data_IF_323743461714
#
_entry.id   IF_323743461714
#
_cell.length_a   1.000
_cell.length_b   1.000
_cell.length_c   1.000
_cell.angle_alpha   90.00
_cell.angle_beta   90.00
_cell.angle_gamma   90.00
#
_symmetry.space_group_name_H-M   'P 1'
#
loop_
_entity.id
_entity.type
_entity.pdbx_description
1 polymer ?
#
# COMPACT_ATOMS: atom_id res chain seq x y z
N UNK A 1 -23.86 -17.12 12.02
CA UNK A 1 -22.43 -16.79 12.27
C UNK A 1 -21.91 -17.10 11.15
N UNK A 2 -20.84 -16.73 10.94
CA UNK A 2 -19.78 -16.68 9.97
C UNK A 2 -18.98 -15.70 9.27
N UNK A 3 -18.52 -15.28 9.85
CA UNK A 3 -17.72 -13.87 8.88
C UNK A 3 -16.29 -14.22 8.00
N UNK A 4 -17.08 -14.99 6.92
CA UNK A 4 -15.56 -15.36 5.96
C UNK A 4 -14.53 -14.60 5.76
N UNK A 5 -13.73 -14.60 6.82
CA UNK A 5 -12.05 -14.57 6.73
C UNK A 5 -11.74 -14.80 5.62
N UNK A 6 -10.94 -14.42 4.78
CA UNK A 6 -10.03 -14.35 3.37
C UNK A 6 -9.18 -15.37 3.38
N UNK A 7 -9.87 -16.65 2.53
CA UNK A 7 -9.24 -17.84 2.70
C UNK A 7 -7.56 -17.65 2.47
N UNK A 8 -7.24 -18.51 3.21
CA UNK A 8 -5.61 -18.51 3.79
C UNK A 8 -4.90 -18.97 2.69
N UNK A 9 -5.60 -19.50 1.21
CA UNK A 9 -4.64 -19.48 0.08
C UNK A 9 -4.60 -17.60 -0.59
N UNK A 10 -5.51 -16.87 -0.02
CA UNK A 10 -5.11 -15.03 -0.20
C UNK A 10 -4.21 -14.78 0.15
N UNK A 11 -4.15 -15.04 1.70
CA UNK A 11 -2.88 -14.53 2.40
C UNK A 11 -1.93 -15.15 2.07
N UNK A 12 -1.78 -16.60 1.85
CA UNK A 12 -0.36 -16.68 1.65
C UNK A 12 0.14 -16.18 0.03
N UNK A 13 -0.64 -16.17 -0.89
CA UNK A 13 -0.21 -15.62 -2.32
C UNK A 13 -0.05 -14.01 -2.05
N UNK A 14 -1.03 -13.35 -1.29
CA UNK A 14 -0.36 -11.77 -0.71
C UNK A 14 0.60 -11.68 0.00
N UNK A 15 1.13 -13.01 0.76
CA UNK A 15 2.81 -12.71 1.67
C UNK A 15 3.20 -13.27 0.58
N UNK A 16 3.29 -13.94 -0.68
CA UNK A 16 4.23 -14.15 -1.45
C UNK A 16 4.47 -13.09 -2.29
N UNK A 17 3.45 -12.11 -2.48
CA UNK A 17 3.79 -10.90 -3.37
C UNK A 17 4.47 -9.83 -2.71
N UNK A 18 4.59 -9.85 -1.53
CA UNK A 18 4.62 -9.44 -0.63
C UNK A 18 6.34 -9.17 -0.62
N UNK A 19 6.56 -10.79 -0.49
CA UNK A 19 8.23 -11.21 -0.49
C UNK A 19 8.85 -10.80 -1.83
N UNK A 20 7.92 -10.88 -2.93
CA UNK A 20 8.70 -10.66 -4.20
C UNK A 20 8.92 -9.02 -4.37
N UNK A 21 7.49 -8.07 -3.77
CA UNK A 21 8.11 -7.03 -3.72
C UNK A 21 9.65 -6.64 -2.76
N UNK A 22 9.33 -7.05 -1.74
CA UNK A 22 10.74 -6.92 -0.84
C UNK A 22 12.27 -7.33 -1.55
N UNK A 23 12.21 -8.04 -2.48
CA UNK A 23 12.66 -8.71 -3.25
C UNK A 23 13.86 -8.00 -4.47
N UNK A 24 13.02 -6.95 -4.18
CA UNK A 24 12.69 -6.38 -6.00
C UNK A 24 12.45 -7.43 -6.83
N UNK A 25 11.87 -8.09 -7.19
CA UNK A 25 11.38 -8.80 -8.10
C UNK A 25 9.96 -8.23 -8.84
N UNK A 26 9.06 -7.84 -8.06
CA UNK A 26 7.99 -6.77 -8.57
C UNK A 26 8.46 -5.56 -9.96
N UNK A 27 8.64 -6.26 -11.28
CA UNK A 27 8.48 -5.15 -12.49
C UNK A 27 7.10 -4.29 -12.35
N UNK A 28 7.47 -3.31 -12.74
CA UNK A 28 5.73 -2.66 -13.24
C UNK A 28 5.47 -3.47 -14.35
N UNK A 29 5.85 -4.35 -14.89
CA UNK A 29 5.05 -4.78 -15.75
C UNK A 29 4.27 -5.98 -15.40
N UNK A 30 4.62 -7.04 -14.24
CA UNK A 30 3.90 -7.97 -13.16
C UNK A 30 2.52 -6.89 -12.73
N UNK A 31 2.18 -5.88 -12.70
CA UNK A 31 1.15 -5.04 -11.96
C UNK A 31 -0.09 -5.32 -12.63
N UNK A 32 -0.10 -5.96 -14.23
CA UNK A 32 -0.92 -5.55 -15.33
C UNK A 32 -1.71 -6.32 -14.99
N UNK A 33 -1.20 -7.79 -14.12
CA UNK A 33 -1.69 -8.98 -13.90
C UNK A 33 -2.66 -8.87 -12.88
N UNK A 34 -2.99 -7.68 -11.73
CA UNK A 34 -2.77 -7.68 -10.48
C UNK A 34 -3.63 -6.82 -9.85
N UNK A 35 -4.46 -5.65 -10.67
CA UNK A 35 -5.40 -4.40 -10.03
C UNK A 35 -6.38 -4.97 -9.27
N UNK A 36 -6.79 -6.62 -9.60
CA UNK A 36 -7.53 -6.98 -8.41
C UNK A 36 -7.27 -7.52 -7.22
N UNK A 37 -6.12 -7.76 -7.23
CA UNK A 37 -5.01 -8.23 -5.65
C UNK A 37 -4.52 -6.87 -5.23
N UNK A 38 -3.94 -6.17 -6.17
CA UNK A 38 -3.31 -4.87 -5.31
C UNK A 38 -4.58 -3.55 -4.89
N UNK A 39 -5.35 -3.52 -5.17
CA UNK A 39 -6.64 -2.07 -4.75
C UNK A 39 -6.46 -1.39 -5.32
N UNK A 40 -5.38 -1.29 -6.66
CA UNK A 40 -5.41 0.27 -7.23
C UNK A 40 -6.59 0.52 -7.87
N UNK A 41 -7.04 1.57 -7.66
CA UNK A 41 -8.65 2.05 -8.43
C UNK A 41 -8.41 3.38 -9.33
N UNK A 42 -7.99 3.78 -9.28
CA UNK A 42 -7.22 4.75 -10.36
C UNK A 42 -6.47 5.21 -11.41
N UNK A 43 -5.09 4.54 -10.88
CA UNK A 43 -4.19 3.94 -11.05
C UNK A 43 -3.94 2.12 -12.32
N UNK A 44 -4.44 2.52 -13.45
CA UNK A 44 -4.79 1.67 -14.22
C UNK A 44 -3.15 0.84 -15.10
N UNK A 45 -2.41 1.67 -15.40
CA UNK A 45 -1.03 1.56 -16.28
C UNK A 45 -0.07 2.19 -15.42
N UNK A 46 0.62 2.00 -14.40
CA UNK A 46 1.89 3.15 -13.62
C UNK A 46 2.55 3.47 -14.58
N UNK A 47 3.08 2.99 -15.96
CA UNK A 47 3.64 3.51 -16.96
C UNK A 47 3.04 5.14 -17.52
N UNK A 48 1.62 5.00 -17.62
CA UNK A 48 0.88 5.79 -18.11
C UNK A 48 0.09 6.69 -17.03
N UNK A 49 0.67 6.20 -15.89
CA UNK A 49 -0.21 7.12 -14.64
C UNK A 49 0.45 8.16 -14.63
N UNK A 50 -0.75 9.50 -14.31
CA UNK A 50 -0.40 10.95 -14.06
C UNK A 50 0.02 11.22 -12.17
N UNK A 51 0.19 12.88 -12.33
CA UNK A 51 0.48 13.27 -11.15
C UNK A 51 -1.15 12.77 -9.71
N UNK A 52 -2.63 13.44 -10.82
CA UNK A 52 -3.66 13.31 -10.58
C UNK A 52 -3.89 11.90 -10.15
N UNK A 53 -3.93 10.95 -10.89
CA UNK A 53 -3.84 9.36 -10.45
C UNK A 53 -3.34 8.97 -9.27
N UNK A 54 -2.30 9.45 -9.21
CA UNK A 54 -1.00 9.18 -8.54
C UNK A 54 -1.93 9.86 -6.61
N UNK A 55 -2.24 11.23 -6.78
CA UNK A 55 -2.89 11.81 -5.98
C UNK A 55 -4.50 11.41 -5.32
N UNK A 56 -4.86 10.76 -6.14
CA UNK A 56 -6.31 10.07 -6.35
C UNK A 56 -6.37 8.74 -5.47
N UNK A 57 -5.07 8.18 -6.09
CA UNK A 57 -4.96 6.60 -5.24
C UNK A 57 -4.18 7.04 -3.52
N UNK A 58 -3.34 7.68 -3.89
CA UNK A 58 -3.00 7.99 -2.18
C UNK A 58 -4.51 8.43 -1.42
N UNK A 59 -5.30 9.30 -1.72
CA UNK A 59 -6.58 9.67 -0.95
C UNK A 59 -7.11 8.34 -0.73
N UNK A 60 -7.15 7.36 -1.75
CA UNK A 60 -8.14 6.64 -1.41
C UNK A 60 -7.82 5.54 -0.59
N UNK A 61 -6.21 5.50 -0.86
CA UNK A 61 -5.08 4.67 0.03
C UNK A 61 -5.86 5.15 1.63
N UNK A 62 -5.10 6.16 2.33
CA UNK A 62 -5.92 6.91 3.64
C UNK A 62 -6.84 6.24 3.93
N UNK A 63 -8.02 6.37 3.02
CA UNK A 63 -8.99 6.17 3.50
C UNK A 63 -9.31 5.05 3.87
N UNK A 64 -8.44 3.92 3.20
CA UNK A 64 -8.98 2.15 3.50
C UNK A 64 -7.29 2.00 4.90
N UNK A 65 -6.45 2.91 4.83
CA UNK A 65 -6.07 2.98 6.07
C UNK A 65 -6.93 3.24 7.62
N UNK A 66 -7.59 4.10 7.61
CA UNK A 66 -8.71 4.67 8.16
C UNK A 66 -9.77 4.13 8.59
N UNK A 67 -10.26 3.26 7.86
CA UNK A 67 -11.13 2.05 7.67
C UNK A 67 -10.79 0.93 8.45
N UNK A 68 -9.19 0.55 7.90
CA UNK A 68 -8.27 -0.71 9.16
C UNK A 68 -8.08 -0.04 10.75
N UNK A 69 -7.45 1.35 10.68
CA UNK A 69 -7.97 1.71 12.06
C UNK A 69 -8.76 1.39 12.62
N UNK A 70 -9.84 2.25 12.13
CA UNK A 70 -11.25 1.66 12.77
C UNK A 70 -12.29 0.72 12.67
N UNK A 71 -11.48 -0.26 12.32
CA UNK A 71 -11.98 -2.00 12.15
C UNK A 71 -11.28 -2.57 13.90
N UNK A 72 -9.90 -1.73 14.19
CA UNK A 72 -8.61 -2.69 14.96
C UNK A 72 -8.44 -3.28 14.14
N UNK A 73 -8.09 -3.22 13.12
CA UNK A 73 -6.89 -4.03 12.20
C UNK A 73 -5.86 -4.08 12.18
N UNK A 74 -5.86 -2.19 12.43
CA UNK A 74 -4.48 -1.99 12.87
C UNK A 74 -4.35 -1.50 14.37
N UNK A 75 -3.77 -2.46 15.24
CA UNK A 75 -4.00 -2.32 16.59
C UNK A 75 -3.02 -1.40 17.18
N UNK A 76 -2.03 -1.27 16.78
CA UNK A 76 -0.33 -0.25 17.48
C UNK A 76 -1.14 1.06 16.85
N UNK A 77 -1.55 2.07 17.82
CA UNK A 77 -1.70 3.11 17.64
C UNK A 77 -0.23 3.80 16.80
N UNK A 78 0.65 3.72 17.14
CA UNK A 78 2.01 4.42 17.37
C UNK A 78 2.27 4.06 15.20
N UNK A 79 2.38 2.67 14.76
CA UNK A 79 2.30 2.18 13.67
C UNK A 79 1.53 3.17 12.69
N UNK A 80 0.19 3.33 13.18
CA UNK A 80 -0.83 3.90 13.18
C UNK A 80 -0.85 5.50 12.28
N UNK A 81 0.06 6.11 13.67
CA UNK A 81 0.35 7.24 13.33
C UNK A 81 1.55 7.54 12.27
N UNK A 82 2.37 6.61 12.33
CA UNK A 82 3.65 6.84 11.27
C UNK A 82 2.76 6.89 10.05
N UNK A 83 2.12 5.46 9.98
CA UNK A 83 1.46 5.08 8.48
C UNK A 83 1.04 7.05 8.33
N UNK A 84 0.30 7.31 8.87
CA UNK A 84 -0.95 8.11 8.49
C UNK A 84 -0.04 9.47 8.30
N UNK A 85 1.28 9.79 8.91
CA UNK A 85 1.74 11.03 9.54
C UNK A 85 3.09 11.06 7.96
N UNK A 86 3.17 9.82 7.37
CA UNK A 86 3.74 9.33 6.14
C UNK A 86 3.18 10.04 4.61
N UNK A 87 1.76 9.26 4.96
CA UNK A 87 0.65 9.79 3.78
C UNK A 87 0.55 11.00 3.58
N UNK A 88 0.62 12.14 4.64
CA UNK A 88 0.20 13.64 5.13
C UNK A 88 1.49 14.17 3.86
N UNK A 89 2.37 13.76 4.42
CA UNK A 89 3.85 13.77 3.74
C UNK A 89 3.39 13.70 1.98
N UNK A 90 3.25 12.69 1.88
CA UNK A 90 3.32 12.67 0.50
C UNK A 90 2.02 13.47 -0.34
N UNK A 91 1.02 13.59 0.45
CA UNK A 91 0.25 14.58 -0.27
C UNK A 91 1.06 15.98 -0.29
N UNK A 92 1.26 16.30 0.66
CA UNK A 92 1.93 17.76 0.72
C UNK A 92 3.23 18.32 -0.52
N UNK A 93 4.06 16.85 -1.05
CA UNK A 93 5.23 17.44 -1.40
C UNK A 93 4.24 16.97 -3.22
N UNK A 94 3.09 16.02 -3.21
CA UNK A 94 2.16 15.75 -4.33
C UNK A 94 1.53 17.12 -4.80
N UNK A 95 1.35 18.26 -3.86
CA UNK A 95 0.60 19.15 -3.54
C UNK A 95 1.66 20.43 -4.94
N UNK A 96 2.88 20.35 -4.22
CA UNK A 96 3.95 20.97 -4.84
C UNK A 96 4.08 21.23 -6.69
N UNK A 97 4.12 22.11 -6.75
CA UNK A 97 4.22 22.61 -8.50
C UNK A 97 5.64 21.72 -8.94
N UNK A 98 6.73 21.65 -8.23
CA UNK A 98 8.12 20.94 -8.10
C UNK A 98 8.12 20.03 -7.17
N UNK A 99 7.27 18.61 -6.93
CA UNK A 99 7.01 17.41 -6.24
C UNK A 99 8.74 16.96 -5.96
N UNK A 100 9.18 16.78 -4.98
CA UNK A 100 10.35 16.47 -5.16
C UNK A 100 10.13 14.33 -4.84
N UNK A 101 9.99 14.03 -6.09
CA UNK A 101 9.95 12.54 -6.35
C UNK A 101 10.87 11.57 -5.22
N UNK A 102 11.70 11.37 -5.25
CA UNK A 102 12.85 10.43 -4.17
C UNK A 102 12.27 10.72 -2.84
N UNK A 103 11.14 11.97 -1.97
CA UNK A 103 10.61 11.93 -1.24
C UNK A 103 9.31 11.28 -0.92
N UNK A 104 8.48 11.34 -2.05
CA UNK A 104 7.52 11.00 -2.10
C UNK A 104 7.63 9.56 -2.07
N UNK A 105 8.70 8.53 -3.04
CA UNK A 105 8.91 7.31 -3.21
C UNK A 105 9.55 7.14 -1.67
N UNK A 106 10.43 7.40 -0.68
CA UNK A 106 10.80 7.32 1.22
C UNK A 106 9.83 6.91 1.42
N UNK A 107 8.86 8.10 1.54
CA UNK A 107 7.36 8.12 2.17
C UNK A 107 6.91 6.45 2.41
N UNK A 108 6.26 6.82 0.95
CA UNK A 108 5.23 5.50 0.30
C UNK A 108 6.11 3.98 0.64
N UNK A 109 6.95 4.21 1.28
CA UNK A 109 8.33 2.79 1.31
C UNK A 109 8.20 2.69 2.62
N UNK A 110 8.24 3.51 3.52
CA UNK A 110 8.23 3.59 4.89
C UNK A 110 6.70 3.15 5.56
N UNK A 111 5.73 3.58 4.29
CA UNK A 111 4.18 3.26 4.77
C UNK A 111 4.23 1.78 4.26
N UNK A 112 5.06 0.93 3.61
CA UNK A 112 5.00 -0.55 2.81
C UNK A 112 5.75 -1.12 3.84
N UNK A 113 6.70 -0.68 4.54
CA UNK A 113 7.88 -1.45 5.93
C UNK A 113 6.43 -1.38 6.53
N UNK A 114 6.06 -0.49 7.36
CA UNK A 114 5.31 -0.57 8.40
C UNK A 114 4.05 -1.51 8.20
N UNK A 115 3.17 -1.48 7.20
CA UNK A 115 2.29 -1.97 6.95
C UNK A 115 2.71 -3.34 6.67
N UNK A 116 3.57 -3.60 6.18
CA UNK A 116 3.91 -5.28 6.33
C UNK A 116 4.86 -5.80 7.51
N UNK A 117 4.92 -4.27 8.54
CA UNK A 117 5.89 -5.31 10.07
C UNK A 117 4.42 -5.90 10.78
N UNK A 118 2.98 -5.08 10.59
CA UNK A 118 2.00 -5.18 11.15
C UNK A 118 1.05 -6.14 10.68
N UNK A 119 1.20 -6.68 9.20
CA UNK A 119 0.73 -7.27 8.59
C UNK A 119 1.45 -8.87 9.10
N UNK A 120 2.35 -8.79 9.52
CA UNK A 120 3.64 -9.92 10.07
C UNK A 120 2.79 -10.12 11.10
N UNK A 121 2.86 -9.11 12.02
CA UNK A 121 2.17 -9.20 13.59
C UNK A 121 0.97 -9.84 13.73
N UNK A 122 0.17 -9.57 12.56
CA UNK A 122 -0.71 -9.68 13.10
C UNK A 122 -1.65 -11.43 12.59
N UNK A 123 -0.60 -12.05 10.96
CA UNK A 123 -0.46 -12.99 10.60
C UNK A 123 0.10 -14.38 11.97
N UNK A 124 1.43 -13.37 12.69
CA UNK A 124 1.92 -14.77 14.02
C UNK A 124 0.65 -14.43 15.11
N UNK A 125 -0.36 -13.85 15.29
CA UNK A 125 -1.11 -13.65 16.01
C UNK A 125 -2.70 -14.37 15.66
N UNK A 126 -3.08 -15.08 14.85
CA UNK A 126 -4.13 -15.48 13.84
C UNK A 126 -5.06 -14.70 13.90
N UNK A 127 -4.80 -13.07 14.06
CA UNK A 127 -5.78 -12.40 13.71
C UNK A 127 -5.60 -11.83 12.20
N UNK A 128 -5.53 -12.73 11.31
CA UNK A 128 -5.77 -12.38 9.89
C UNK A 128 -6.76 -11.78 9.45
N UNK A 129 -7.24 -10.27 9.40
CA UNK A 129 -7.97 -9.57 8.70
C UNK A 129 -8.37 -9.33 7.36
N UNK A 130 -8.88 -9.36 6.61
CA UNK A 130 -9.01 -9.80 4.79
C UNK A 130 -8.25 -7.68 4.29
N UNK A 131 -8.76 -6.93 5.09
CA UNK A 131 -8.09 -5.76 4.74
C UNK A 131 -6.70 -5.24 4.70
N UNK A 132 -6.03 -5.59 6.14
CA UNK A 132 -5.20 -5.10 6.01
C UNK A 132 -3.85 -6.38 5.49
N UNK A 133 -4.03 -7.08 4.98
CA UNK A 133 -3.24 -7.85 4.18
C UNK A 133 -3.18 -7.29 2.50
N UNK A 134 -4.34 -7.03 2.54
CA UNK A 134 -4.82 -5.71 0.99
C UNK A 134 -3.68 -4.30 1.33
N UNK A 135 -3.52 -4.30 2.23
CA UNK A 135 -3.27 -2.60 2.32
C UNK A 135 -1.95 -2.54 2.10
N UNK A 136 -0.74 -3.38 2.32
CA UNK A 136 0.50 -3.43 2.14
C UNK A 136 1.06 -3.80 0.59
N UNK A 137 -0.02 -4.94 -0.01
CA UNK A 137 0.53 -4.64 -1.25
C UNK A 137 -0.15 -3.42 -2.30
N UNK A 138 -0.61 -2.89 -1.85
CA UNK A 138 -1.75 -1.37 -2.36
C UNK A 138 -0.73 -0.15 -2.28
N UNK A 139 0.31 -0.32 -0.97
CA UNK A 139 1.29 1.12 -0.44
C UNK A 139 2.47 0.61 -1.49
N UNK A 140 2.89 -0.76 -1.97
CA UNK A 140 3.67 -1.20 -2.98
C UNK A 140 3.56 -0.76 -3.99
N UNK A 141 2.51 -0.80 -5.09
CA UNK A 141 2.36 -0.74 -5.70
C UNK A 141 1.78 0.96 -6.12
N UNK A 142 0.96 1.72 -4.88
CA UNK A 142 2.02 2.89 -5.15
C UNK A 142 2.68 3.87 -5.38
N UNK A 143 3.59 3.05 -4.83
CA UNK A 143 5.35 3.32 -4.37
C UNK A 143 5.77 2.64 -5.81
N UNK A 144 5.48 1.99 -6.59
CA UNK A 144 5.91 1.14 -8.01
C UNK A 144 5.54 2.71 -9.00
N UNK A 145 4.33 2.75 -8.49
CA UNK A 145 3.67 3.98 -10.13
C UNK A 145 4.28 5.37 -9.95
N UNK A 146 4.59 5.71 -8.18
CA UNK A 146 5.40 7.08 -8.06
C UNK A 146 6.91 6.80 -8.91
N UNK A 147 7.88 5.57 -8.44
CA UNK A 147 8.88 5.66 -9.05
C UNK A 147 8.89 5.50 -10.35
N UNK A 148 8.01 5.10 -11.36
CA UNK A 148 7.70 5.21 -12.78
C UNK A 148 7.69 6.75 -13.12
N UNK A 149 6.43 7.32 -12.11
CA UNK A 149 6.43 8.65 -12.69
C UNK A 149 6.99 9.74 -12.43
N UNK A 150 8.17 9.96 -11.32
CA UNK A 150 9.12 10.67 -11.07
C UNK A 150 10.59 10.05 -11.94
N UNK A 151 11.21 9.18 -12.08
CA UNK A 151 12.05 8.54 -12.70
C UNK A 151 12.98 7.89 -11.82
N UNK A 152 12.87 7.31 -10.49
CA UNK A 152 13.88 7.04 -9.44
C UNK A 152 14.34 5.66 -8.67
#
# INVERSE_FOLDING_TARGET
MQIQGGDAKDAAFLAGLTKDIKTGGIHAETLYAKNTVTGLQFIADPKNATKDDLVKEVAAFQENIEKAVNSGEITDTKDAEEINHALVSVEKELAEPKSKGSRIIRSLKNVTELLNETAETLKAGGKVQAQIIKLAPTAAAICAAASVLFGV
#
